data_IF_240738301215
#
_entry.id   IF_240738301215
#
_cell.length_a   1.000
_cell.length_b   1.000
_cell.length_c   1.000
_cell.angle_alpha   90.00
_cell.angle_beta   90.00
_cell.angle_gamma   90.00
#
_symmetry.space_group_name_H-M   'P 1'
#
loop_
_entity.id
_entity.type
_entity.pdbx_description
1 polymer ?
#
# COMPACT_ATOMS: atom_id res chain seq x y z
N UNK A 1 36.33 -40.95 28.01
CA UNK A 1 35.30 -39.88 28.20
C UNK A 1 35.70 -39.05 27.21
N UNK A 2 34.33 -39.23 26.48
CA UNK A 2 34.26 -38.34 25.26
C UNK A 2 33.36 -37.12 25.20
N UNK A 3 33.38 -35.95 25.65
CA UNK A 3 32.99 -34.46 26.09
C UNK A 3 32.20 -34.11 24.60
N UNK A 4 30.90 -33.84 24.52
CA UNK A 4 29.94 -33.59 23.52
C UNK A 4 31.08 -32.33 22.88
N UNK A 5 30.66 -32.58 21.31
CA UNK A 5 31.06 -31.54 20.29
C UNK A 5 29.27 -30.75 20.32
N UNK A 6 29.29 -29.59 21.38
CA UNK A 6 28.34 -28.94 21.32
C UNK A 6 28.16 -28.16 19.95
N UNK A 7 26.87 -28.50 19.04
CA UNK A 7 26.67 -28.11 17.62
C UNK A 7 26.17 -26.79 17.93
N UNK A 8 26.39 -25.60 18.70
CA UNK A 8 26.14 -24.43 18.84
C UNK A 8 25.69 -23.90 17.04
N UNK A 9 24.67 -24.35 16.28
CA UNK A 9 24.25 -23.77 15.02
C UNK A 9 24.12 -22.22 15.39
N UNK A 10 25.19 -21.26 14.93
CA UNK A 10 24.64 -20.12 14.47
C UNK A 10 23.26 -19.41 14.58
N UNK A 11 22.49 -18.61 14.99
CA UNK A 11 20.97 -18.43 14.99
C UNK A 11 21.08 -18.16 13.18
N UNK A 12 22.14 -16.96 12.81
CA UNK A 12 21.93 -17.18 10.85
C UNK A 12 21.97 -17.92 10.14
N UNK A 13 22.75 -19.60 10.63
CA UNK A 13 22.22 -20.50 9.29
C UNK A 13 21.11 -20.79 9.14
N UNK A 14 19.90 -20.49 10.18
CA UNK A 14 18.68 -20.83 9.76
C UNK A 14 18.00 -20.00 9.16
N UNK A 15 18.50 -18.64 9.23
CA UNK A 15 17.87 -17.29 8.25
C UNK A 15 17.83 -17.99 6.84
N UNK A 16 16.89 -17.10 6.30
CA UNK A 16 16.81 -17.26 4.55
C UNK A 16 18.10 -15.74 4.17
N UNK A 17 18.29 -16.15 3.03
CA UNK A 17 19.58 -15.09 2.71
C UNK A 17 19.12 -13.78 2.49
N UNK A 18 17.79 -13.10 2.17
CA UNK A 18 17.29 -12.22 2.38
C UNK A 18 16.85 -11.59 3.55
N UNK A 19 16.88 -12.57 4.92
CA UNK A 19 16.94 -11.66 6.19
C UNK A 19 18.63 -11.64 6.98
N UNK A 20 19.33 -12.21 6.41
CA UNK A 20 20.72 -11.97 6.37
C UNK A 20 20.95 -10.66 5.60
N UNK A 21 20.65 -10.18 4.28
CA UNK A 21 21.15 -8.91 3.74
C UNK A 21 20.53 -8.17 4.65
N UNK A 22 19.08 -8.15 4.51
CA UNK A 22 18.36 -7.02 5.45
C UNK A 22 19.08 -6.40 7.02
N UNK A 23 19.41 -7.86 7.93
CA UNK A 23 20.40 -7.98 9.12
C UNK A 23 21.28 -6.57 9.08
N UNK A 24 22.19 -7.12 7.98
CA UNK A 24 23.34 -6.35 7.15
C UNK A 24 23.45 -4.89 6.76
N UNK A 25 22.34 -4.82 5.88
CA UNK A 25 21.91 -3.58 5.47
C UNK A 25 21.76 -2.30 6.45
N UNK A 26 20.68 -2.98 7.35
CA UNK A 26 20.31 -2.08 8.66
C UNK A 26 21.69 -1.70 9.47
N UNK A 27 22.90 -1.96 9.25
CA UNK A 27 23.91 -1.76 10.10
C UNK A 27 24.94 -1.19 8.98
N UNK A 28 24.32 -0.70 7.25
CA UNK A 28 25.38 -0.13 6.95
C UNK A 28 26.49 -0.88 5.90
N UNK A 29 26.31 -2.23 5.67
CA UNK A 29 26.98 -2.99 5.31
C UNK A 29 26.08 -3.23 4.04
N UNK A 30 26.99 -3.02 3.04
CA UNK A 30 26.04 -3.62 1.48
C UNK A 30 26.85 -4.79 1.01
N UNK A 31 25.82 -6.17 0.74
CA UNK A 31 25.49 -7.50 0.51
C UNK A 31 25.68 -7.80 -0.71
N UNK A 32 25.93 -7.11 -2.50
CA UNK A 32 25.15 -7.33 -3.24
C UNK A 32 25.89 -8.71 -3.89
N UNK A 33 27.12 -9.39 -3.54
CA UNK A 33 27.75 -10.17 -3.68
C UNK A 33 28.15 -11.36 -3.33
N UNK A 34 27.49 -11.41 -2.14
CA UNK A 34 28.21 -12.52 -0.94
C UNK A 34 27.16 -13.48 -1.16
N UNK A 35 27.52 -15.23 -0.96
CA UNK A 35 27.42 -16.60 -0.70
C UNK A 35 26.70 -16.70 0.61
N UNK A 36 25.66 -17.27 0.90
CA UNK A 36 24.93 -17.57 2.21
C UNK A 36 25.95 -17.67 3.93
N UNK A 37 26.96 -18.68 3.35
CA UNK A 37 27.75 -19.08 4.39
C UNK A 37 28.86 -17.44 4.97
N UNK A 38 29.18 -16.85 3.88
CA UNK A 38 29.75 -15.11 3.76
C UNK A 38 28.76 -14.28 4.38
N UNK A 39 27.39 -14.16 4.56
CA UNK A 39 26.67 -13.49 4.71
C UNK A 39 26.28 -13.93 6.34
N UNK A 40 26.40 -15.06 6.46
CA UNK A 40 26.00 -15.79 7.80
C UNK A 40 27.26 -15.59 9.08
N UNK A 41 28.48 -15.19 8.49
CA UNK A 41 29.82 -14.92 8.75
C UNK A 41 29.74 -13.13 9.09
N UNK A 42 29.58 -12.59 8.08
CA UNK A 42 29.52 -10.72 8.31
C UNK A 42 28.26 -10.86 10.01
N UNK A 43 27.36 -11.42 9.48
CA UNK A 43 26.24 -11.40 10.81
C UNK A 43 26.51 -11.87 11.98
N UNK A 44 27.94 -12.53 12.06
CA UNK A 44 28.07 -12.77 13.63
C UNK A 44 29.66 -11.71 13.87
N UNK A 45 30.20 -11.62 12.55
CA UNK A 45 31.06 -10.01 13.05
C UNK A 45 30.40 -9.08 13.59
N UNK A 46 28.97 -8.66 12.71
CA UNK A 46 28.27 -7.67 12.85
C UNK A 46 28.15 -7.57 14.07
N UNK A 47 27.58 -8.58 15.02
CA UNK A 47 27.21 -9.05 16.32
C UNK A 47 28.16 -8.90 17.36
N UNK A 48 29.63 -9.29 17.06
CA UNK A 48 30.56 -9.34 17.53
C UNK A 48 30.89 -8.02 17.75
N UNK A 49 31.05 -7.36 16.93
CA UNK A 49 31.93 -5.44 16.67
C UNK A 49 30.62 -4.59 17.41
N UNK A 50 29.14 -5.36 17.91
CA UNK A 50 28.19 -4.39 18.83
C UNK A 50 27.64 -3.43 17.45
N UNK A 51 27.67 -3.52 16.00
CA UNK A 51 27.38 -2.57 15.35
C UNK A 51 25.72 -2.13 15.52
N UNK A 52 25.87 -0.71 15.94
CA UNK A 52 24.42 -0.20 15.80
C UNK A 52 23.67 -0.07 14.49
N UNK A 53 22.29 -0.47 14.58
CA UNK A 53 21.46 -0.56 13.64
C UNK A 53 21.90 0.93 12.88
N UNK A 54 22.54 1.41 11.70
CA UNK A 54 22.78 2.28 11.33
C UNK A 54 21.53 3.14 10.57
N UNK A 55 19.99 3.65 10.93
CA UNK A 55 19.55 4.57 10.32
C UNK A 55 20.22 5.34 9.05
N UNK A 56 20.03 4.81 8.09
CA UNK A 56 20.37 5.46 6.64
C UNK A 56 19.71 6.54 6.56
N UNK A 57 20.36 7.81 5.94
CA UNK A 57 19.88 8.87 5.32
C UNK A 57 18.04 8.70 4.89
N UNK A 58 18.53 7.20 4.21
CA UNK A 58 16.99 7.23 3.60
C UNK A 58 15.96 6.69 4.34
N UNK A 59 16.23 6.03 5.53
CA UNK A 59 15.14 5.60 6.49
C UNK A 59 14.24 7.18 7.13
N UNK A 60 15.68 8.18 7.54
CA UNK A 60 15.17 9.18 7.97
C UNK A 60 13.75 10.27 6.81
N UNK A 61 14.46 9.91 5.71
CA UNK A 61 13.68 10.61 4.61
C UNK A 61 12.63 10.20 3.84
N UNK A 62 12.69 8.59 4.42
CA UNK A 62 10.92 7.94 4.11
C UNK A 62 10.37 8.37 5.30
N UNK A 63 10.54 8.46 6.78
CA UNK A 63 9.68 8.56 8.05
C UNK A 63 9.06 10.19 7.53
N UNK A 64 10.39 10.97 7.03
CA UNK A 64 9.73 12.44 6.85
C UNK A 64 8.50 12.60 5.88
N UNK A 65 9.15 11.63 5.15
CA UNK A 65 7.79 11.29 3.69
C UNK A 65 6.78 11.04 4.21
N UNK A 66 6.89 9.93 4.71
CA UNK A 66 5.65 9.10 5.22
C UNK A 66 4.87 10.28 6.04
N UNK A 67 4.94 10.53 7.22
CA UNK A 67 4.96 12.04 8.28
C UNK A 67 4.41 12.99 7.25
N UNK A 68 4.86 13.92 6.29
CA UNK A 68 4.30 14.43 5.35
C UNK A 68 3.21 14.14 4.86
N UNK A 69 2.89 13.08 3.99
CA UNK A 69 1.65 12.49 3.72
C UNK A 69 0.61 12.30 4.68
N UNK A 70 0.64 11.95 5.83
CA UNK A 70 -0.20 11.90 7.00
C UNK A 70 -0.79 13.13 7.76
N UNK A 71 0.16 14.39 6.73
CA UNK A 71 -0.13 15.46 7.34
C UNK A 71 -1.78 16.38 6.88
N UNK A 72 -2.45 16.54 7.94
CA UNK A 72 -3.60 17.18 7.46
C UNK A 72 -4.00 18.13 8.31
N UNK A 73 -4.78 19.39 7.60
CA UNK A 73 -5.39 20.17 8.09
C UNK A 73 -6.18 20.45 8.94
N UNK A 74 -6.12 20.55 10.45
CA UNK A 74 -7.21 20.51 11.61
C UNK A 74 -7.57 21.57 12.51
N UNK A 75 -8.54 22.56 11.98
CA UNK A 75 -8.58 23.96 12.64
C UNK A 75 -8.00 24.63 12.23
N UNK A 76 -7.32 25.03 10.95
CA UNK A 76 -6.05 25.86 11.15
C UNK A 76 -4.77 25.31 11.27
N UNK A 77 -4.71 24.12 11.61
CA UNK A 77 -3.22 23.88 12.23
C UNK A 77 -2.82 22.36 11.21
N UNK A 78 -1.54 22.35 11.24
CA UNK A 78 -1.08 20.75 10.54
C UNK A 78 -1.10 19.81 11.38
N UNK A 79 -1.79 19.20 11.41
CA UNK A 79 -1.88 17.69 12.32
C UNK A 79 -1.50 16.28 11.44
N UNK A 80 -0.38 15.58 12.03
CA UNK A 80 0.05 14.32 11.30
C UNK A 80 -0.71 13.39 12.26
N UNK A 81 -1.18 12.66 11.27
CA UNK A 81 -2.22 11.53 11.58
C UNK A 81 -1.09 10.35 12.01
N UNK A 82 -1.81 9.24 12.83
CA UNK A 82 -1.18 8.06 13.50
C UNK A 82 -0.73 7.49 12.06
N UNK A 83 0.23 6.23 12.30
CA UNK A 83 1.15 5.81 11.35
C UNK A 83 0.26 4.40 10.86
N UNK A 84 -0.17 4.06 9.58
CA UNK A 84 -1.11 3.18 9.32
C UNK A 84 -0.61 1.68 9.92
N UNK A 85 0.36 1.23 10.35
CA UNK A 85 1.01 0.47 11.34
C UNK A 85 -0.15 0.20 12.34
N UNK A 86 0.30 1.31 12.49
CA UNK A 86 -0.73 1.75 14.43
C UNK A 86 -1.70 1.27 14.71
N UNK A 87 -2.82 1.89 13.43
CA UNK A 87 -3.91 1.51 13.27
C UNK A 87 -4.54 0.23 13.66
N UNK A 88 -5.54 -0.22 14.62
CA UNK A 88 -5.83 -1.06 14.69
C UNK A 88 -7.11 -1.72 14.35
N UNK A 89 -8.32 -0.33 14.89
CA UNK A 89 -9.94 -1.20 14.07
C UNK A 89 -10.25 -0.42 12.49
N UNK A 90 -9.49 -1.64 12.00
CA UNK A 90 -10.66 -1.55 10.39
C UNK A 90 -11.58 -1.79 10.44
N UNK A 91 -13.04 -1.64 9.72
CA UNK A 91 -14.57 -1.61 9.14
C UNK A 91 -14.08 -1.93 7.88
N UNK A 92 -14.77 -3.25 8.01
CA UNK A 92 -14.96 -3.39 6.41
C UNK A 92 -16.57 -2.95 5.65
N UNK A 93 -17.14 -1.96 6.98
CA UNK A 93 -18.55 -1.25 6.48
C UNK A 93 -17.88 -0.17 5.80
N UNK A 94 -18.81 0.65 4.55
CA UNK A 94 -17.73 1.55 4.23
C UNK A 94 -19.34 2.68 4.13
N UNK A 95 -20.01 2.04 4.69
CA UNK A 95 -21.49 3.29 4.73
C UNK A 95 -20.88 4.59 5.26
N UNK A 96 -20.05 4.96 6.21
CA UNK A 96 -19.44 6.29 6.16
C UNK A 96 -18.62 6.92 5.40
N UNK A 97 -18.36 6.47 3.94
CA UNK A 97 -17.55 6.64 2.97
C UNK A 97 -18.53 7.01 2.02
N UNK A 98 -18.55 8.46 1.86
CA UNK A 98 -19.74 9.36 0.99
C UNK A 98 -18.50 9.92 0.06
N UNK A 99 -18.42 9.37 -1.02
CA UNK A 99 -17.23 10.19 -1.69
C UNK A 99 -18.44 11.04 -2.74
N UNK A 100 -18.34 12.30 -3.20
CA UNK A 100 -19.30 13.22 -3.54
C UNK A 100 -19.10 12.95 -5.05
N UNK A 101 -17.63 12.97 -5.68
CA UNK A 101 -18.22 13.37 -7.34
C UNK A 101 -16.92 13.05 -7.90
N UNK A 102 -16.71 12.08 -8.95
CA UNK A 102 -15.98 11.51 -10.00
C UNK A 102 -14.89 12.47 -10.07
N UNK A 103 -15.46 13.57 -9.73
CA UNK A 103 -14.01 14.58 -10.22
C UNK A 103 -12.76 14.60 -9.28
N UNK A 104 -13.33 14.22 -7.90
CA UNK A 104 -12.26 14.44 -6.56
C UNK A 104 -10.98 13.95 -7.02
N UNK A 105 -11.22 12.03 -8.08
CA UNK A 105 -9.95 11.45 -8.50
C UNK A 105 -9.38 12.10 -9.24
N UNK A 106 -10.03 12.97 -9.93
CA UNK A 106 -9.18 13.87 -10.64
C UNK A 106 -8.36 14.71 -10.40
N UNK A 107 -9.32 15.58 -9.30
CA UNK A 107 -8.39 16.20 -9.09
C UNK A 107 -7.47 16.09 -7.69
N UNK A 108 -7.39 14.80 -7.38
CA UNK A 108 -6.20 13.91 -6.62
C UNK A 108 -5.18 13.63 -7.61
N UNK A 109 -5.56 12.96 -8.56
CA UNK A 109 -4.49 13.01 -9.92
C UNK A 109 -3.46 13.46 -10.51
N UNK A 110 -3.95 15.35 -10.57
CA UNK A 110 -3.88 16.77 -10.77
C UNK A 110 -2.70 17.10 -9.75
N UNK A 111 -3.24 17.05 -8.19
CA UNK A 111 -2.77 18.03 -7.14
C UNK A 111 -1.65 16.70 -6.54
N UNK A 112 -2.18 15.80 -6.15
CA UNK A 112 -1.05 14.60 -5.49
C UNK A 112 0.36 13.82 -6.77
N UNK A 113 -0.99 13.29 -7.50
CA UNK A 113 -0.11 12.95 -8.54
C UNK A 113 0.46 13.21 -9.82
N UNK A 114 0.55 14.98 -9.80
CA UNK A 114 0.93 15.41 -11.08
C UNK A 114 1.07 15.26 -12.07
N UNK A 115 -0.55 14.31 -12.56
CA UNK A 115 -0.78 13.71 -13.79
C UNK A 115 -0.78 14.87 -14.69
N UNK A 116 -0.08 14.79 -15.81
CA UNK A 116 -0.11 16.11 -16.96
C UNK A 116 -1.43 15.45 -17.71
N UNK A 117 -2.16 16.79 -18.55
CA UNK A 117 -3.37 16.39 -19.61
C UNK A 117 -3.12 15.44 -20.14
N UNK A 118 -2.26 15.14 -21.33
CA UNK A 118 -1.94 13.86 -22.12
C UNK A 118 -2.09 12.84 -21.30
N UNK A 119 -1.65 12.40 -20.09
CA UNK A 119 -1.71 11.36 -19.16
C UNK A 119 -3.59 10.88 -18.33
N UNK A 120 -3.97 12.32 -18.19
CA UNK A 120 -5.48 12.69 -17.81
C UNK A 120 -6.27 12.20 -19.00
N UNK A 121 -6.16 12.67 -20.38
CA UNK A 121 -6.95 12.12 -21.23
C UNK A 121 -6.71 10.78 -21.67
N UNK A 122 -5.52 10.20 -21.97
CA UNK A 122 -5.24 8.94 -21.53
C UNK A 122 -5.20 7.75 -20.62
N UNK A 123 -6.13 8.41 -19.46
CA UNK A 123 -6.22 7.42 -18.59
C UNK A 123 -6.69 5.97 -18.24
N UNK A 124 -7.16 6.03 -19.33
CA UNK A 124 -7.69 4.42 -19.76
C UNK A 124 -6.93 3.56 -19.91
N UNK A 125 -5.76 4.20 -20.26
CA UNK A 125 -4.51 3.30 -20.89
C UNK A 125 -3.14 3.58 -19.67
N UNK A 126 -3.75 3.97 -18.70
CA UNK A 126 -2.73 3.39 -17.49
C UNK A 126 -2.85 2.57 -16.83
N UNK A 127 -1.53 2.09 -16.41
CA UNK A 127 -1.48 1.05 -16.11
C UNK A 127 -2.30 0.93 -14.41
N UNK A 128 -2.50 1.98 -13.76
CA UNK A 128 -3.66 1.86 -12.18
C UNK A 128 -4.97 1.76 -12.91
N UNK A 129 -5.34 2.32 -13.99
CA UNK A 129 -6.64 1.52 -14.27
C UNK A 129 -6.59 0.57 -14.92
N UNK A 130 -5.58 0.04 -15.99
CA UNK A 130 -5.34 -1.87 -15.76
C UNK A 130 -5.50 -2.47 -14.64
N UNK A 131 -5.02 -2.01 -13.87
CA UNK A 131 -5.12 -2.95 -12.37
C UNK A 131 -6.31 -2.86 -11.68
N UNK A 132 -7.39 -1.56 -11.83
CA UNK A 132 -8.59 -1.37 -11.51
C UNK A 132 -9.72 -2.12 -12.32
N UNK A 133 -9.03 -2.28 -13.37
CA UNK A 133 -10.20 -2.84 -14.51
C UNK A 133 -10.25 -4.73 -14.38
N UNK A 134 -8.69 -4.70 -13.84
CA UNK A 134 -8.12 -5.98 -13.78
C UNK A 134 -8.82 -6.80 -12.17
N UNK A 135 -9.59 -5.69 -11.73
CA UNK A 135 -9.84 -6.05 -10.19
C UNK A 135 -8.95 -6.80 -9.02
N UNK A 136 -7.32 -5.79 -9.36
CA UNK A 136 -6.49 -6.12 -8.40
C UNK A 136 -6.77 -5.95 -6.74
N UNK A 137 -7.60 -5.02 -6.64
CA UNK A 137 -7.32 -4.25 -5.50
C UNK A 137 -9.30 -4.95 -4.51
N UNK A 138 -8.71 -5.37 -3.38
CA UNK A 138 -9.72 -6.15 -2.98
C UNK A 138 -9.14 -6.01 -1.02
N UNK A 139 -10.43 -6.61 -0.44
CA UNK A 139 -9.73 -6.51 1.23
C UNK A 139 -9.93 -4.92 1.74
N UNK A 140 -11.11 -3.77 0.95
CA UNK A 140 -10.91 -2.50 1.75
C UNK A 140 -11.38 -2.35 2.31
N UNK A 141 -10.81 -1.57 3.56
CA UNK A 141 -11.27 -0.93 4.76
C UNK A 141 -11.02 0.23 5.35
N UNK A 142 -11.96 0.34 5.78
CA UNK A 142 -12.03 1.65 6.55
C UNK A 142 -11.93 1.94 7.50
N UNK A 143 -11.17 3.12 8.36
CA UNK A 143 -10.85 3.52 9.46
C UNK A 143 -11.13 5.30 10.05
N UNK A 144 -12.48 5.52 11.00
CA UNK A 144 -12.58 6.57 11.18
C UNK A 144 -11.33 7.51 12.46
N UNK A 145 -10.82 7.92 12.01
CA UNK A 145 -9.72 8.83 13.34
C UNK A 145 -10.58 10.02 13.60
N UNK A 146 -10.59 9.76 15.21
CA UNK A 146 -10.59 9.83 16.39
C UNK A 146 -10.66 11.66 16.30
N UNK A 147 -11.26 12.39 16.70
CA UNK A 147 -11.28 13.99 16.82
C UNK A 147 -10.90 14.37 15.54
N UNK A 148 -11.10 14.22 14.24
CA UNK A 148 -10.90 14.85 12.84
C UNK A 148 -11.62 14.44 12.11
N UNK A 149 -11.57 15.39 10.84
CA UNK A 149 -13.02 15.22 9.86
C UNK A 149 -12.22 13.78 8.58
N UNK A 150 -11.35 13.38 9.04
CA UNK A 150 -10.91 12.34 8.28
C UNK A 150 -10.96 10.87 8.45
N UNK A 151 -10.89 9.80 7.09
CA UNK A 151 -10.97 8.89 7.26
C UNK A 151 -9.73 8.26 6.89
N UNK A 152 -8.80 6.95 7.25
CA UNK A 152 -7.71 6.00 6.21
C UNK A 152 -8.94 4.92 5.65
N UNK A 153 -8.56 4.58 4.50
CA UNK A 153 -8.94 3.57 3.39
C UNK A 153 -8.04 3.10 3.34
N UNK A 154 -7.73 1.73 3.00
CA UNK A 154 -6.94 0.51 2.69
C UNK A 154 -7.46 -0.40 1.84
N UNK A 155 -6.62 -1.35 0.85
CA UNK A 155 -6.65 -2.13 0.31
C UNK A 155 -5.49 -2.82 0.25
N UNK A 156 -6.15 -4.37 0.30
CA UNK A 156 -4.95 -4.93 -0.53
C UNK A 156 -4.73 -5.48 -1.92
N UNK A 157 -3.79 -5.10 -3.31
CA UNK A 157 -3.67 -5.31 -4.23
C UNK A 157 -2.49 -5.88 -4.61
N UNK A 158 -3.17 -6.92 -5.32
CA UNK A 158 -2.23 -7.93 -5.77
C UNK A 158 -1.54 -7.88 -6.85
N UNK A 159 -0.04 -8.19 -6.71
CA UNK A 159 1.01 -7.87 -7.94
C UNK A 159 0.70 -8.17 -9.13
N UNK A 160 0.39 -7.34 -10.15
CA UNK A 160 0.58 -7.69 -11.67
C UNK A 160 1.21 -9.10 -11.71
N UNK A 161 2.07 -9.76 -11.98
CA UNK A 161 3.22 -10.32 -12.42
C UNK A 161 3.46 -11.71 -11.85
N UNK A 162 3.39 -11.63 -10.29
CA UNK A 162 3.90 -12.44 -9.31
C UNK A 162 2.21 -12.85 -8.15
N UNK A 163 1.00 -13.06 -8.47
CA UNK A 163 -0.15 -13.05 -8.14
C UNK A 163 -0.21 -14.04 -6.83
N UNK A 164 1.38 -14.67 -6.35
CA UNK A 164 1.43 -15.12 -5.33
C UNK A 164 1.81 -14.63 -4.18
N UNK A 165 2.54 -13.71 -4.38
CA UNK A 165 3.19 -12.63 -3.50
C UNK A 165 2.38 -12.06 -2.74
N UNK A 166 2.90 -11.65 -1.95
CA UNK A 166 2.26 -10.91 -0.60
C UNK A 166 1.22 -9.19 -1.71
N UNK A 167 0.55 -9.14 -0.81
CA UNK A 167 -0.43 -7.62 -1.74
C UNK A 167 0.19 -6.63 -1.31
N UNK A 168 0.23 -5.58 -2.45
CA UNK A 168 1.22 -4.31 -1.79
C UNK A 168 -0.52 -3.48 -1.20
N UNK A 169 -0.12 -2.82 -0.30
CA UNK A 169 -0.80 -2.28 0.96
C UNK A 169 -1.11 -0.73 0.43
N UNK A 170 -1.92 -0.12 -0.29
CA UNK A 170 -2.49 0.83 -0.65
C UNK A 170 -3.04 1.55 0.67
N UNK A 171 -3.79 3.17 0.79
CA UNK A 171 -3.68 3.34 1.68
C UNK A 171 -4.29 4.99 0.93
N UNK A 172 -4.97 5.21 1.22
CA UNK A 172 -5.41 7.08 1.25
C UNK A 172 -6.07 7.83 2.78
N UNK A 173 -5.80 9.00 2.29
CA UNK A 173 -6.66 9.70 3.55
C UNK A 173 -7.83 10.54 2.98
N UNK A 174 -8.86 10.35 2.76
CA UNK A 174 -10.31 10.67 3.15
C UNK A 174 -10.79 11.46 3.79
N UNK A 175 -11.10 13.27 3.45
CA UNK A 175 -11.98 13.57 4.04
C UNK A 175 -13.33 13.18 4.03
N UNK A 176 -14.18 13.57 5.36
CA UNK A 176 -15.72 13.65 6.03
C UNK A 176 -16.68 14.37 4.50
N UNK A 177 -16.03 14.92 3.89
CA UNK A 177 -16.65 15.57 2.77
C UNK A 177 -16.47 14.78 1.57
N UNK A 178 -15.60 13.99 1.58
CA UNK A 178 -15.42 12.96 0.17
C UNK A 178 -14.04 13.27 -0.63
N UNK A 179 -13.59 14.33 -0.54
CA UNK A 179 -11.96 14.47 -1.00
C UNK A 179 -10.89 13.97 -0.29
N UNK A 180 -9.94 13.10 -1.50
CA UNK A 180 -8.94 12.53 -1.08
C UNK A 180 -7.47 13.76 -1.27
N UNK A 181 -6.95 13.54 0.12
CA UNK A 181 -5.84 14.36 0.76
C UNK A 181 -4.67 14.07 0.68
N UNK A 182 -4.35 12.63 0.66
CA UNK A 182 -3.05 12.31 0.18
C UNK A 182 -3.24 10.27 0.20
N UNK A 183 -2.23 9.80 0.27
CA UNK A 183 -2.06 8.28 0.25
C UNK A 183 -0.81 7.89 0.16
N UNK A 184 -0.29 6.68 0.41
CA UNK A 184 0.69 5.63 -0.03
C UNK A 184 0.48 4.66 0.15
N UNK A 185 1.68 3.99 -0.10
CA UNK A 185 1.50 2.02 -0.63
C UNK A 185 2.86 1.61 -0.39
N UNK A 186 2.96 0.33 0.06
CA UNK A 186 3.95 -0.89 0.51
C UNK A 186 4.62 -1.17 -0.71
N UNK A 187 4.82 -0.11 -1.81
CA UNK A 187 5.48 -0.90 -3.16
C UNK A 187 6.76 0.23 -2.96
N UNK A 188 7.68 0.21 -4.16
CA UNK A 188 9.07 0.52 -3.83
C UNK A 188 9.06 2.25 -4.58
N UNK A 189 8.10 2.57 -5.41
CA UNK A 189 7.98 3.70 -5.48
C UNK A 189 7.51 4.34 -4.50
N UNK A 190 6.80 3.99 -3.79
CA UNK A 190 5.69 5.20 -2.45
C UNK A 190 5.96 6.28 -2.09
N UNK A 191 4.86 7.17 -3.37
CA UNK A 191 5.22 8.26 -3.25
C UNK A 191 3.87 9.25 -3.19
N UNK A 192 2.57 8.04 -2.64
CA UNK A 192 1.60 8.52 -3.02
C UNK A 192 0.59 8.70 -4.34
N UNK A 193 1.27 8.29 -5.61
CA UNK A 193 0.99 8.31 -6.77
C UNK A 193 0.98 7.21 -7.63
N UNK A 194 1.57 6.19 -6.89
CA UNK A 194 1.56 4.74 -7.97
C UNK A 194 0.52 4.06 -8.26
N UNK A 195 0.96 3.34 -9.20
CA UNK A 195 -0.27 2.64 -9.85
C UNK A 195 -1.53 1.72 -9.20
N UNK A 196 -0.94 1.46 -7.82
CA UNK A 196 -1.61 0.68 -6.72
C UNK A 196 -2.66 2.19 -6.27
N UNK A 197 -2.45 3.08 -5.72
CA UNK A 197 -2.94 4.09 -5.27
C UNK A 197 -4.11 4.70 -6.30
N UNK A 198 -3.73 4.70 -8.12
CA UNK A 198 -4.59 4.82 -8.82
C UNK A 198 -5.69 4.37 -8.96
N UNK A 199 -5.35 2.42 -8.89
CA UNK A 199 -6.07 1.88 -9.16
C UNK A 199 -6.88 1.77 -7.81
N UNK A 200 -6.81 1.90 -6.34
CA UNK A 200 -7.45 1.85 -5.48
C UNK A 200 -8.31 2.96 -5.67
N UNK A 201 -8.09 4.63 -5.72
CA UNK A 201 -9.19 5.49 -6.11
C UNK A 201 -10.07 4.91 -6.97
N UNK A 202 -9.89 4.59 -7.87
CA UNK A 202 -11.10 4.27 -9.39
C UNK A 202 -11.80 3.64 -8.79
N UNK A 203 -11.03 2.18 -8.16
CA UNK A 203 -11.97 1.20 -7.51
C UNK A 203 -13.10 1.70 -6.25
N UNK A 204 -13.18 2.99 -5.83
CA UNK A 204 -13.70 3.49 -4.68
C UNK A 204 -14.71 4.25 -5.27
N UNK A 205 -14.59 5.08 -6.14
CA UNK A 205 -15.35 6.20 -6.99
C UNK A 205 -16.30 4.95 -7.89
N UNK A 206 -15.89 3.81 -8.72
CA UNK A 206 -16.91 3.09 -9.27
C UNK A 206 -17.73 2.06 -7.87
N UNK A 207 -17.27 1.93 -6.80
CA UNK A 207 -17.61 1.41 -5.63
C UNK A 207 -18.90 2.92 -5.25
N UNK A 208 -18.62 3.14 -4.93
CA UNK A 208 -19.50 4.64 -4.42
C UNK A 208 -20.76 5.13 -5.35
N UNK A 209 -20.48 5.16 -6.75
CA UNK A 209 -21.24 5.37 -7.62
C UNK A 209 -22.57 3.99 -7.82
N UNK A 210 -21.77 2.87 -7.66
CA UNK A 210 -22.65 2.02 -7.74
C UNK A 210 -23.91 1.68 -6.34
N UNK A 211 -22.92 1.90 -5.36
CA UNK A 211 -23.80 2.15 -4.06
C UNK A 211 -24.78 3.81 -3.46
N UNK A 212 -24.43 4.92 -4.73
CA UNK A 212 -25.26 5.75 -4.33
C UNK A 212 -26.69 5.69 -4.60
N UNK A 213 -27.07 4.37 -6.10
CA UNK A 213 -28.62 4.55 -5.91
C UNK A 213 -28.86 3.26 -5.60
N UNK A 214 -27.87 2.78 -4.69
CA UNK A 214 -28.86 1.57 -3.95
C UNK A 214 -29.00 2.24 -2.60
N UNK A 215 -28.88 3.31 -2.21
CA UNK A 215 -29.08 4.25 -0.93
C UNK A 215 -30.63 5.01 -1.17
N UNK A 216 -30.61 4.61 -2.42
CA UNK A 216 -32.26 5.18 -2.78
C UNK A 216 -33.72 4.21 -2.31
N UNK A 217 -33.66 3.99 -1.15
CA UNK A 217 -34.78 3.16 -0.54
C UNK A 217 -35.27 1.48 -1.19
N UNK A 218 -34.48 0.79 -0.28
CA UNK A 218 -34.80 -0.21 -0.08
C UNK A 218 -33.63 -0.67 1.83
N UNK A 219 -35.16 -0.75 2.45
CA UNK A 219 -34.28 -1.06 3.51
C UNK A 219 -33.76 -2.21 4.04
N UNK A 220 -32.67 -2.66 4.06
CA UNK A 220 -31.95 -4.11 4.80
C UNK A 220 -30.58 -3.61 5.54
N UNK A 221 -30.96 -4.03 6.94
CA UNK A 221 -30.18 -3.71 7.85
C UNK A 221 -28.45 -3.99 7.30
N UNK A 222 -27.90 -4.43 6.13
CA UNK A 222 -27.02 -5.62 5.83
C UNK A 222 -25.72 -3.92 5.97
N UNK A 223 -24.54 -4.71 6.41
CA UNK A 223 -23.14 -3.64 6.34
C UNK A 223 -23.33 -3.51 4.28
N UNK A 224 -22.59 -2.01 4.40
CA UNK A 224 -22.04 -1.61 2.76
C UNK A 224 -20.58 -2.16 2.99
N UNK A 225 -20.63 -3.80 2.35
CA UNK A 225 -19.21 -4.31 2.44
C UNK A 225 -18.62 -3.92 0.86
N UNK A 226 -17.57 -3.91 0.97
CA UNK A 226 -16.45 -4.19 -0.22
C UNK A 226 -16.90 -5.11 -1.58
N UNK A 227 -17.41 -4.89 -2.40
CA UNK A 227 -18.21 -6.10 -3.19
C UNK A 227 -17.24 -5.60 -4.39
N UNK A 228 -16.68 -6.52 -4.67
CA UNK A 228 -16.07 -6.23 -6.03
C UNK A 228 -16.43 -5.77 -7.67
N UNK A 229 -16.00 -5.08 -8.31
CA UNK A 229 -16.13 -4.81 -9.35
C UNK A 229 -16.44 -5.80 -10.76
N UNK A 230 -17.29 -6.54 -11.48
CA UNK A 230 -17.44 -7.21 -12.04
C UNK A 230 -16.10 -7.18 -12.81
N UNK A 231 -15.60 -8.09 -13.62
CA UNK A 231 -14.38 -8.39 -14.48
C UNK A 231 -15.60 -8.12 -16.18
N UNK A 232 -14.84 -7.37 -16.32
CA UNK A 232 -15.65 -6.86 -18.22
C UNK A 232 -14.34 -7.63 -18.91
N UNK A 233 -15.27 -9.41 -19.34
CA UNK A 233 -14.87 -10.06 -20.37
C UNK A 233 -15.21 -9.58 -21.49
N UNK A 234 -14.36 -8.98 -22.66
CA UNK A 234 -14.42 -9.00 -23.64
C UNK A 234 -13.88 -10.17 -24.50
N UNK A 235 -14.81 -11.04 -25.52
CA UNK A 235 -14.51 -12.19 -26.18
C UNK A 235 -13.38 -11.31 -27.23
N UNK A 236 -12.02 -12.13 -27.03
CA UNK A 236 -11.15 -12.11 -27.85
C UNK A 236 -11.31 -12.92 -28.85
N UNK A 237 -11.13 -12.69 -30.41
CA UNK A 237 -10.67 -13.18 -31.67
C UNK A 237 -9.71 -14.23 -31.22
N UNK A 238 -9.61 -15.98 -31.62
CA UNK A 238 -8.84 -16.77 -31.31
C UNK A 238 -7.57 -16.19 -31.96
N UNK A 239 -7.03 -15.91 -32.73
CA UNK A 239 -5.97 -15.12 -33.60
C UNK A 239 -4.77 -13.94 -32.92
N UNK A 240 -5.38 -13.94 -31.66
CA UNK A 240 -4.91 -12.94 -30.60
C UNK A 240 -4.72 -13.31 -29.10
N UNK A 241 -4.77 -14.72 -29.22
CA UNK A 241 -4.34 -15.52 -27.67
C UNK A 241 -2.92 -15.66 -27.95
N UNK A 242 -2.20 -15.59 -27.30
CA UNK A 242 -0.84 -15.34 -27.09
C UNK A 242 -0.87 -17.46 -26.13
N UNK A 243 -0.44 -18.61 -26.36
CA UNK A 243 -1.06 -19.54 -26.00
C UNK A 243 0.46 -19.93 -25.63
#
# INVERSE_FOLDING_TARGET
>A
MSAAMDNNVSQFERMHVPDLKTFLTKRGITCSLYRKQQLVRLCEIAVELQLEVTQTQDAYDYKDMDSFRRTVEVNGAKHVLPEITTVLNWKSDLRDLSLKESYDILIYLMKVGQWNESRLSNYRRDNGFNLYTSNHSHDVKLHRLINTEYFYVRAACVPETRQSENPYNPWVIVATEGHFRSGGCTCVVDNGTCKHITALLFSLDNFSSRHRDRNTEVGTDVPCTWDRARKLSEPLTINKIDI
#
